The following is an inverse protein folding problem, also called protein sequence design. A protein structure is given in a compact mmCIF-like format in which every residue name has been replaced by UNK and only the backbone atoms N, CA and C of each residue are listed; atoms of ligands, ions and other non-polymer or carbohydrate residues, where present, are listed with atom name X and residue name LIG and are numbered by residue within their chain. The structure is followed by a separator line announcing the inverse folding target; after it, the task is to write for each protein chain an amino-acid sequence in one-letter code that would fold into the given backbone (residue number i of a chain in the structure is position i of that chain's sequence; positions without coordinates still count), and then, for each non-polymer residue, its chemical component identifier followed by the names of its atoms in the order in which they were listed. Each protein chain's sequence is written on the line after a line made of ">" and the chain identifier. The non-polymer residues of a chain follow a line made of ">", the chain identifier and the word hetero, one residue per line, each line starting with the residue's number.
data_IF_805794858112
#
_entry.id   IF_805794858112
#
_cell.length_a   1.000
_cell.length_b   1.000
_cell.length_c   1.000
_cell.angle_alpha   90.00
_cell.angle_beta   90.00
_cell.angle_gamma   90.00
#
_symmetry.space_group_name_H-M   'P 1'
#
loop_
_entity.id
_entity.type
_entity.pdbx_description
1 polymer ?
#
# COMPACT_ATOMS: atom_id res chain seq x y z
N UNK A 1 5.50 -13.62 27.23
CA UNK A 1 6.34 -13.31 25.81
C UNK A 1 5.25 -12.79 25.29
N UNK A 2 5.27 -11.38 24.52
CA UNK A 2 4.32 -10.43 24.48
C UNK A 2 4.69 -10.15 23.26
N UNK A 3 5.98 -9.77 22.95
CA UNK A 3 6.52 -9.79 21.57
C UNK A 3 6.36 -10.85 20.22
N UNK A 4 6.44 -11.90 20.74
CA UNK A 4 5.90 -13.03 19.57
C UNK A 4 4.56 -13.00 19.49
N UNK A 5 3.69 -12.51 20.21
CA UNK A 5 2.24 -12.19 19.42
C UNK A 5 2.08 -11.12 18.80
N UNK A 6 2.93 -9.76 18.77
CA UNK A 6 2.76 -8.51 18.13
C UNK A 6 3.53 -9.10 17.23
N UNK A 7 4.36 -9.68 16.73
CA UNK A 7 5.20 -9.94 15.82
C UNK A 7 4.07 -10.51 14.87
N UNK A 8 3.61 -11.88 15.49
CA UNK A 8 2.35 -12.81 14.69
C UNK A 8 1.83 -11.76 14.08
N UNK A 9 0.63 -10.71 14.63
CA UNK A 9 -0.18 -10.08 13.98
C UNK A 9 0.53 -8.87 13.26
N UNK A 10 1.21 -8.50 13.26
CA UNK A 10 2.30 -7.35 12.07
C UNK A 10 2.13 -8.84 10.74
N UNK A 11 2.68 -9.81 11.37
CA UNK A 11 2.64 -10.60 10.00
C UNK A 11 1.54 -10.68 9.29
N UNK A 12 0.78 -11.17 10.21
CA UNK A 12 -0.78 -11.45 9.29
C UNK A 12 -1.00 -10.15 8.73
N UNK A 13 -1.28 -8.84 9.44
CA UNK A 13 -1.55 -7.84 9.17
C UNK A 13 -0.88 -7.49 7.84
N UNK A 14 0.54 -8.19 7.54
CA UNK A 14 1.57 -7.74 5.86
C UNK A 14 0.82 -8.60 4.80
N UNK A 15 0.42 -10.09 5.11
CA UNK A 15 0.02 -10.90 4.41
C UNK A 15 -1.57 -10.09 3.95
N UNK A 16 -2.16 -9.93 4.71
CA UNK A 16 -3.48 -9.39 4.27
C UNK A 16 -3.29 -7.98 3.36
N UNK A 17 -1.94 -7.04 3.52
CA UNK A 17 -1.30 -5.95 2.71
C UNK A 17 -1.40 -6.45 1.55
N UNK A 18 -0.47 -7.72 1.45
CA UNK A 18 -0.31 -8.11 -0.14
C UNK A 18 -1.38 -8.29 -0.92
N UNK A 19 -2.27 -9.46 -0.07
CA UNK A 19 -3.51 -9.59 -0.21
C UNK A 19 -4.14 -8.84 -0.89
N UNK A 20 -4.55 -7.70 -0.90
CA UNK A 20 -5.20 -6.17 -0.90
C UNK A 20 -5.03 -6.00 -2.01
N UNK A 21 -3.57 -5.49 -2.12
CA UNK A 21 -2.58 -5.20 -2.80
C UNK A 21 -2.73 -5.97 -4.18
N UNK A 22 -2.73 -6.98 -4.35
CA UNK A 22 -3.32 -8.05 -5.60
C UNK A 22 -4.03 -7.94 -6.07
N UNK A 23 -5.33 -7.93 -4.88
CA UNK A 23 -6.87 -8.06 -5.59
C UNK A 23 -7.19 -6.67 -6.18
N UNK A 24 -6.49 -5.62 -5.48
CA UNK A 24 -7.03 -4.34 -6.42
C UNK A 24 -6.39 -3.92 -7.71
N UNK A 25 -5.14 -4.31 -7.91
CA UNK A 25 -4.49 -5.03 -9.16
C UNK A 25 -5.11 -5.83 -10.29
N UNK A 26 -5.57 -6.74 -9.73
CA UNK A 26 -6.09 -7.92 -10.50
C UNK A 26 -8.18 -7.32 -10.70
N UNK A 27 -8.52 -6.66 -10.13
CA UNK A 27 -9.71 -5.46 -9.79
C UNK A 27 -9.46 -4.23 -10.88
N UNK A 28 -8.55 -3.75 -10.83
CA UNK A 28 -8.53 -2.82 -12.15
C UNK A 28 -8.16 -3.59 -13.94
N UNK A 29 -7.31 -4.41 -13.52
CA UNK A 29 -7.08 -5.07 -14.85
C UNK A 29 -8.39 -5.77 -15.56
N UNK A 30 -9.32 -6.23 -14.97
CA UNK A 30 -10.65 -6.59 -15.06
C UNK A 30 -11.46 -5.44 -15.59
N UNK A 31 -11.21 -4.05 -14.99
CA UNK A 31 -12.31 -3.14 -15.70
C UNK A 31 -11.83 -3.03 -16.61
N UNK A 32 -10.24 -2.61 -16.60
CA UNK A 32 -9.65 -2.37 -18.46
C UNK A 32 -9.94 -3.18 -19.66
N UNK A 33 -10.17 -4.70 -19.26
CA UNK A 33 -10.68 -5.85 -20.06
C UNK A 33 -12.03 -5.57 -20.17
N UNK A 34 -12.98 -4.58 -19.54
CA UNK A 34 -14.43 -4.87 -19.98
C UNK A 34 -14.84 -4.29 -20.68
N UNK A 35 -15.69 -4.51 -21.81
CA UNK A 35 -15.80 -4.49 -23.45
C UNK A 35 -16.95 -2.94 -23.35
N UNK A 36 -16.98 -2.32 -24.02
CA UNK A 36 -17.91 -1.00 -24.17
C UNK A 36 -19.26 -1.26 -24.08
N UNK A 37 -20.00 -1.36 -23.30
CA UNK A 37 -21.54 -1.37 -23.85
C UNK A 37 -21.61 -0.15 -22.53
N UNK A 38 -22.79 0.64 -23.16
CA UNK A 38 -22.95 1.76 -21.93
C UNK A 38 -23.61 1.54 -20.68
N UNK A 39 -23.91 0.53 -20.58
CA UNK A 39 -23.97 -0.38 -19.09
C UNK A 39 -22.78 -0.58 -18.67
N UNK A 40 -21.94 -1.08 -19.16
CA UNK A 40 -20.47 -1.35 -18.78
C UNK A 40 -19.36 -0.10 -18.61
N UNK A 41 -19.63 0.77 -18.88
CA UNK A 41 -19.58 2.30 -19.00
C UNK A 41 -19.50 2.60 -17.53
N UNK A 42 -20.82 3.02 -17.03
CA UNK A 42 -21.47 3.27 -15.65
C UNK A 42 -20.77 1.92 -14.52
N UNK A 43 -20.52 1.03 -14.73
CA UNK A 43 -20.20 -0.08 -14.27
C UNK A 43 -18.61 -0.03 -13.90
N UNK A 44 -17.82 0.66 -14.78
CA UNK A 44 -16.38 0.98 -14.96
C UNK A 44 -16.29 2.16 -13.73
N UNK A 45 -16.70 3.30 -14.30
CA UNK A 45 -16.76 4.55 -12.80
C UNK A 45 -16.66 3.54 -11.59
N UNK A 46 -18.21 2.99 -11.40
CA UNK A 46 -18.32 3.00 -10.26
C UNK A 46 -17.17 2.41 -9.44
N UNK A 47 -16.66 1.15 -10.33
CA UNK A 47 -15.71 0.07 -10.08
C UNK A 47 -14.46 0.71 -9.98
N UNK A 48 -14.19 1.36 -10.01
CA UNK A 48 -12.72 2.38 -10.12
C UNK A 48 -13.21 3.54 -9.24
N UNK A 49 -14.18 3.96 -8.96
CA UNK A 49 -14.31 4.42 -7.92
C UNK A 49 -13.95 4.16 -5.95
N UNK A 50 -14.91 2.46 -6.64
CA UNK A 50 -14.35 1.55 -5.66
C UNK A 50 -12.89 1.13 -4.80
N UNK A 51 -12.45 1.23 -6.37
CA UNK A 51 -11.14 0.83 -6.00
C UNK A 51 -10.19 1.55 -5.43
N UNK A 52 -10.12 3.30 -5.80
CA UNK A 52 -9.34 4.47 -5.36
C UNK A 52 -9.88 4.54 -4.09
N UNK A 53 -11.13 4.30 -3.01
CA UNK A 53 -11.28 4.56 -2.05
C UNK A 53 -10.86 3.53 -0.81
N UNK A 54 -10.67 1.67 -1.34
CA UNK A 54 -10.19 1.07 -0.96
C UNK A 54 -8.64 1.34 -1.26
N UNK A 55 -7.71 1.81 -1.58
CA UNK A 55 -6.13 1.52 -2.25
C UNK A 55 -5.79 3.00 -1.51
N UNK A 56 -6.75 4.13 -1.03
CA UNK A 56 -6.39 5.31 0.09
C UNK A 56 -6.87 4.57 1.06
N UNK A 57 -7.06 3.91 1.63
CA UNK A 57 -7.77 3.16 3.12
C UNK A 57 -6.22 2.08 3.30
N UNK A 58 -5.96 1.30 2.35
CA UNK A 58 -4.83 0.77 2.41
C UNK A 58 -3.81 1.61 2.18
N UNK A 59 -2.94 2.68 1.74
CA UNK A 59 -2.50 3.37 2.13
C UNK A 59 -2.10 4.32 3.80
N UNK A 60 -3.19 4.63 4.40
CA UNK A 60 -3.79 4.92 5.29
C UNK A 60 -3.09 3.70 6.73
N UNK A 61 -3.47 2.59 6.36
CA UNK A 61 -3.34 1.52 6.88
C UNK A 61 -2.04 0.94 7.13
N UNK A 62 -1.32 1.07 6.06
CA UNK A 62 0.38 1.01 5.63
C UNK A 62 1.04 2.00 7.14
N UNK A 63 0.69 3.05 6.66
CA UNK A 63 1.24 4.29 7.71
C UNK A 63 1.51 3.92 9.00
N UNK A 64 0.15 3.17 9.64
CA UNK A 64 0.11 3.20 10.71
C UNK A 64 0.66 1.55 11.20
N UNK A 65 0.70 0.54 10.52
CA UNK A 65 0.57 -1.15 10.79
C UNK A 65 1.98 -1.73 10.70
N UNK A 66 3.11 -0.98 10.42
CA UNK A 66 4.50 -1.27 10.31
C UNK A 66 5.20 -1.10 11.33
N UNK A 67 6.07 -2.52 11.91
CA UNK A 67 6.76 -2.25 12.96
C UNK A 67 8.08 -1.48 12.93
N UNK A 68 8.29 -0.73 13.46
CA UNK A 68 9.69 0.21 13.41
C UNK A 68 11.07 -0.81 13.22
N UNK A 69 10.31 -2.06 13.57
CA UNK A 69 11.70 -2.73 13.54
C UNK A 69 12.39 -3.66 13.06
N UNK A 70 11.82 -3.53 11.56
CA UNK A 70 12.39 -3.73 10.23
C UNK A 70 13.24 -2.81 9.57
N UNK A 71 13.27 -1.79 10.29
CA UNK A 71 14.65 -1.03 9.59
C UNK A 71 15.77 -1.94 9.88
N UNK A 72 16.67 -2.57 8.74
CA UNK A 72 17.58 -3.51 8.70
C UNK A 72 19.10 -2.11 9.27
N UNK A 73 19.12 -2.38 10.27
CA UNK A 73 20.12 -1.44 11.48
C UNK A 73 21.46 -1.47 9.98
N UNK A 74 21.33 -0.41 9.27
CA UNK A 74 22.68 -0.39 8.64
C UNK A 74 23.31 0.37 9.34
N UNK A 75 24.41 -0.82 9.45
CA UNK A 75 25.81 -0.37 10.20
C UNK A 75 26.35 0.84 9.40
N UNK A 76 25.61 2.21 10.51
CA UNK A 76 26.55 3.25 10.09
C UNK A 76 26.99 3.27 11.45
N UNK A 77 28.55 3.23 11.86
CA UNK A 77 28.61 3.67 12.89
C UNK A 77 28.30 5.28 13.39
N UNK A 78 27.45 5.67 14.61
CA UNK A 78 27.76 7.13 14.83
C UNK A 78 29.23 7.33 14.94
N UNK A 79 29.77 8.24 14.24
CA UNK A 79 30.34 9.12 14.87
C UNK A 79 29.89 9.96 15.37
N UNK A 80 30.37 9.92 16.48
CA UNK A 80 30.40 11.30 17.53
C UNK A 80 29.27 12.27 17.57
N UNK A 81 28.46 11.60 18.61
CA UNK A 81 28.00 13.00 19.91
C UNK A 81 27.22 14.24 19.02
N UNK A 82 26.20 14.16 19.57
CA UNK A 82 24.83 15.29 19.10
C UNK A 82 23.90 15.07 18.33
N UNK A 83 22.82 14.88 19.35
CA UNK A 83 21.22 15.56 18.72
C UNK A 83 20.70 13.53 17.89
N UNK A 84 20.01 13.15 18.66
CA UNK A 84 19.08 12.50 18.64
C UNK A 84 17.84 13.06 17.09
N UNK A 85 18.57 13.02 16.21
CA UNK A 85 17.76 13.79 14.84
C UNK A 85 16.69 12.16 14.76
N UNK A 86 15.65 11.87 15.27
CA UNK A 86 14.24 11.47 14.96
C UNK A 86 13.99 11.32 13.61
N UNK A 87 14.83 11.24 12.56
CA UNK A 87 14.76 10.91 11.51
C UNK A 87 13.50 9.88 11.15
N UNK A 88 12.61 10.06 11.02
CA UNK A 88 11.23 8.93 10.67
C UNK A 88 12.01 8.46 9.01
N UNK A 89 13.02 7.69 9.31
CA UNK A 89 13.28 7.30 8.20
C UNK A 89 12.19 6.03 7.94
N UNK A 90 11.12 5.95 7.45
CA UNK A 90 10.36 5.31 6.28
C UNK A 90 11.54 4.48 5.94
N UNK A 91 10.94 2.32 6.81
CA UNK A 91 11.49 1.36 6.28
C UNK A 91 10.80 1.21 5.08
N UNK A 92 12.43 0.40 4.68
CA UNK A 92 12.66 0.25 2.96
C UNK A 92 11.04 -1.07 2.34
N UNK A 93 10.51 -1.79 3.69
CA UNK A 93 9.16 -2.66 3.28
C UNK A 93 8.27 -1.50 3.30
N UNK A 94 7.97 -0.79 4.45
CA UNK A 94 7.28 0.65 4.46
C UNK A 94 6.86 1.08 3.40
N UNK A 95 8.35 1.73 2.65
CA UNK A 95 7.86 3.06 1.33
C UNK A 95 8.03 1.60 0.18
N UNK A 96 8.42 0.54 -0.11
CA UNK A 96 8.28 -0.38 -1.07
C UNK A 96 6.17 -0.66 -0.97
N UNK A 97 5.81 -0.86 0.10
CA UNK A 97 4.50 -0.99 -0.14
C UNK A 97 3.39 0.06 -0.62
N UNK A 98 4.21 1.64 -0.04
CA UNK A 98 3.52 2.80 -0.33
C UNK A 98 3.35 2.96 -1.85
N UNK A 99 4.71 2.83 -2.23
CA UNK A 99 4.71 2.86 -3.65
C UNK A 99 3.53 1.79 -4.71
N UNK A 100 3.99 0.75 -3.98
CA UNK A 100 3.08 -0.57 -4.47
C UNK A 100 1.27 0.25 -4.44
N UNK A 101 0.69 0.84 -3.60
CA UNK A 101 -0.55 1.26 -3.62
C UNK A 101 -0.72 2.39 -4.55
N UNK A 102 0.20 3.23 -4.64
CA UNK A 102 0.42 4.69 -5.26
C UNK A 102 0.20 4.45 -6.66
N UNK A 103 1.17 3.51 -7.32
CA UNK A 103 0.74 2.57 -8.60
C UNK A 103 -0.62 2.14 -8.98
N UNK A 104 -1.42 1.62 -7.63
CA UNK A 104 -2.90 1.30 -8.28
C UNK A 104 -3.68 2.39 -8.09
N UNK A 105 -3.10 3.55 -7.42
CA UNK A 105 -4.20 4.43 -7.02
C UNK A 105 -4.22 5.28 -8.34
N UNK A 106 -2.60 5.53 -9.07
CA UNK A 106 -2.67 6.19 -10.13
C UNK A 106 -2.84 5.71 -11.27
N UNK A 107 -2.64 4.12 -11.69
CA UNK A 107 -3.83 3.22 -12.42
C UNK A 107 -5.24 3.53 -12.65
N UNK A 108 -5.99 3.71 -11.39
CA UNK A 108 -7.19 3.92 -11.30
C UNK A 108 -7.67 5.61 -11.89
N UNK A 109 -6.57 6.12 -11.61
CA UNK A 109 -6.95 7.73 -11.78
C UNK A 109 -6.68 7.84 -13.50
N UNK A 110 -5.61 7.60 -13.96
CA UNK A 110 -5.59 7.27 -15.49
C UNK A 110 -6.90 6.41 -16.14
N UNK A 111 -7.09 5.57 -15.93
CA UNK A 111 -8.34 4.76 -16.31
C UNK A 111 -9.44 5.55 -16.00
N UNK A 112 -9.88 6.78 -14.66
CA UNK A 112 -10.85 7.60 -15.33
C UNK A 112 -10.75 8.52 -16.04
N UNK A 113 -10.08 8.94 -16.45
CA UNK A 113 -9.05 9.94 -17.38
C UNK A 113 -9.39 9.50 -18.57
N UNK A 114 -9.50 8.47 -18.69
CA UNK A 114 -9.16 7.29 -20.27
C UNK A 114 -10.96 6.96 -20.40
N UNK A 115 -12.03 7.54 -19.49
CA UNK A 115 -13.51 7.11 -19.75
C UNK A 115 -14.02 8.21 -20.59
#
# INVERSE_FOLDING_TARGET
>A
MPEYATLKESLESMGHLITSIRRLRLALLKVKESNDTETAARRREVAIANILVEATHLKTALGISIPISWSAESDIEPVADGEESSCEKTDSVSAAGFEMVELVILAADIMKEQQ
#
